data_IF_891716889666
#
_entry.id   IF_891716889666
#
_cell.length_a   1.000
_cell.length_b   1.000
_cell.length_c   1.000
_cell.angle_alpha   90.00
_cell.angle_beta   90.00
_cell.angle_gamma   90.00
#
_symmetry.space_group_name_H-M   'P 1'
#
loop_
_entity.id
_entity.type
_entity.pdbx_description
1 polymer ?
#
# COMPACT_ATOMS: atom_id res chain seq x y z
N UNK A 1 -19.25 -17.70 -12.50
CA UNK A 1 -18.78 -17.12 -13.40
C UNK A 1 -18.36 -15.79 -12.78
N UNK A 2 -17.15 -16.06 -11.77
CA UNK A 2 -17.31 -14.84 -10.51
C UNK A 2 -15.02 -14.95 -10.54
N UNK A 3 -14.83 -16.27 -11.02
CA UNK A 3 -13.11 -16.12 -10.75
C UNK A 3 -12.51 -15.98 -11.70
N UNK A 4 -13.13 -15.81 -13.21
CA UNK A 4 -12.31 -14.75 -13.95
C UNK A 4 -11.80 -13.27 -13.85
N UNK A 5 -13.05 -12.52 -13.57
CA UNK A 5 -12.52 -11.04 -13.03
C UNK A 5 -11.25 -10.80 -11.95
N UNK A 6 -11.31 -11.76 -10.91
CA UNK A 6 -10.29 -11.28 -10.02
C UNK A 6 -9.08 -11.92 -10.67
N UNK A 7 -8.66 -12.27 -11.76
CA UNK A 7 -7.56 -12.93 -12.00
C UNK A 7 -7.38 -12.11 -13.12
N UNK A 8 -7.60 -11.48 -14.26
CA UNK A 8 -7.77 -10.27 -14.70
C UNK A 8 -7.20 -9.06 -14.37
N UNK A 9 -7.79 -8.73 -12.71
CA UNK A 9 -7.64 -7.63 -12.37
C UNK A 9 -5.90 -8.00 -11.71
N UNK A 10 -5.81 -9.20 -10.77
CA UNK A 10 -4.13 -9.70 -10.56
C UNK A 10 -3.66 -9.37 -11.50
N UNK A 11 -3.53 -10.24 -13.47
CA UNK A 11 -2.63 -9.81 -13.60
C UNK A 11 -2.41 -8.23 -14.31
N UNK A 12 -3.66 -7.30 -14.78
CA UNK A 12 -3.62 -6.09 -14.93
C UNK A 12 -2.46 -5.31 -13.76
N UNK A 13 -2.93 -5.63 -12.34
CA UNK A 13 -2.17 -4.83 -11.19
C UNK A 13 -0.37 -4.72 -11.47
N UNK A 14 -0.36 -6.29 -11.94
CA UNK A 14 0.89 -7.15 -12.21
C UNK A 14 1.71 -6.48 -13.35
N UNK A 15 0.98 -5.35 -14.48
CA UNK A 15 1.56 -4.66 -15.65
C UNK A 15 2.09 -2.94 -15.35
N UNK A 16 1.27 -2.95 -14.46
CA UNK A 16 1.17 -0.95 -14.70
C UNK A 16 2.30 -0.79 -13.61
N UNK A 17 3.80 -0.20 -13.57
CA UNK A 17 4.68 0.35 -13.24
C UNK A 17 4.49 0.37 -11.48
N UNK A 18 5.43 -0.04 -10.87
CA UNK A 18 5.25 -0.09 -9.68
C UNK A 18 5.35 1.39 -9.07
N UNK A 19 4.55 1.64 -8.28
CA UNK A 19 4.07 2.88 -7.53
C UNK A 19 4.74 2.87 -6.66
N UNK A 20 5.73 3.81 -6.71
CA UNK A 20 6.91 4.61 -5.31
C UNK A 20 6.13 4.35 -4.16
N UNK A 21 6.38 3.24 -3.17
CA UNK A 21 5.38 3.70 -1.47
C UNK A 21 5.14 4.86 -1.35
N UNK A 22 6.18 5.88 -1.28
CA UNK A 22 5.47 7.40 -0.44
C UNK A 22 4.79 7.65 -1.12
N UNK A 23 4.06 7.55 -2.60
CA UNK A 23 3.37 7.85 -3.45
C UNK A 23 1.77 7.07 -3.36
N UNK A 24 2.13 5.83 -2.57
CA UNK A 24 0.93 4.90 -2.94
C UNK A 24 0.32 5.32 -1.53
N UNK A 25 1.48 5.41 -0.19
CA UNK A 25 0.76 5.19 0.98
C UNK A 25 0.91 7.09 1.55
N UNK A 26 0.17 7.76 0.46
CA UNK A 26 0.58 9.23 0.39
C UNK A 26 0.25 9.55 2.13
N UNK A 27 0.64 10.91 2.82
CA UNK A 27 -0.46 11.12 4.34
C UNK A 27 -1.68 11.34 4.09
N UNK A 28 -2.24 11.42 3.57
CA UNK A 28 -3.52 11.43 2.92
C UNK A 28 -3.83 9.87 3.41
N UNK A 29 -3.52 9.06 2.79
CA UNK A 29 -3.66 7.59 2.83
C UNK A 29 -3.15 7.15 4.74
N UNK A 30 -2.28 7.46 4.83
CA UNK A 30 -1.79 7.00 6.47
C UNK A 30 -2.56 7.59 7.57
N UNK A 31 -3.33 9.22 7.00
CA UNK A 31 -4.26 9.61 8.39
C UNK A 31 -5.17 9.22 8.07
N UNK A 32 -5.64 8.72 6.82
CA UNK A 32 -6.76 7.96 6.90
C UNK A 32 -6.99 6.74 7.45
N UNK A 33 -6.45 6.17 7.14
CA UNK A 33 -6.66 4.05 7.55
C UNK A 33 -5.68 3.70 8.36
N UNK A 34 -4.37 4.43 9.00
CA UNK A 34 -3.85 3.99 10.04
C UNK A 34 -3.35 5.09 11.06
N UNK A 35 -3.03 4.71 12.51
CA UNK A 35 -2.41 5.94 13.32
C UNK A 35 -1.20 6.81 13.21
N UNK A 36 -0.72 6.45 11.95
CA UNK A 36 0.52 7.19 11.64
C UNK A 36 -0.05 8.29 10.64
N UNK A 37 0.96 9.44 10.85
CA UNK A 37 0.61 10.93 9.94
C UNK A 37 1.57 10.66 8.25
N UNK A 38 2.27 10.03 7.83
CA UNK A 38 2.91 9.67 7.17
C UNK A 38 3.99 8.55 6.79
N UNK A 39 3.96 7.85 5.19
CA UNK A 39 4.97 7.20 5.39
C UNK A 39 6.44 7.24 6.08
N UNK A 40 6.62 8.36 6.00
CA UNK A 40 8.25 8.56 6.73
C UNK A 40 8.09 7.96 8.00
N UNK A 41 7.08 8.03 8.82
CA UNK A 41 6.64 7.83 10.61
C UNK A 41 7.21 6.24 10.26
N UNK A 42 6.22 5.39 9.35
CA UNK A 42 6.11 4.09 9.10
C UNK A 42 7.35 3.36 9.09
N UNK A 43 8.52 3.98 8.34
CA UNK A 43 9.81 3.64 7.44
C UNK A 43 10.16 3.35 9.32
N UNK A 44 10.35 4.76 9.74
CA UNK A 44 10.89 4.99 11.43
C UNK A 44 10.95 4.16 12.08
N UNK A 45 9.12 3.14 12.21
CA UNK A 45 8.83 2.04 13.74
C UNK A 45 9.14 0.94 13.00
N UNK A 46 9.14 1.25 11.36
CA UNK A 46 9.76 -0.70 10.64
C UNK A 46 11.18 -0.71 11.06
N UNK A 47 12.37 0.65 10.59
CA UNK A 47 13.50 0.59 11.77
C UNK A 47 14.64 -0.06 10.76
N UNK A 48 13.76 -0.55 9.42
CA UNK A 48 14.43 -0.93 8.13
C UNK A 48 14.73 0.13 6.95
N UNK A 49 15.94 0.29 6.42
CA UNK A 49 16.38 0.48 4.98
C UNK A 49 16.15 -0.06 3.90
N UNK A 50 15.80 -1.60 4.43
CA UNK A 50 15.15 -2.40 2.92
C UNK A 50 13.84 -2.14 2.51
N UNK A 51 13.42 -1.92 2.02
CA UNK A 51 12.14 -1.28 1.53
C UNK A 51 11.57 -2.16 0.61
N UNK A 52 12.21 -3.59 0.45
CA UNK A 52 11.68 -4.28 -0.29
C UNK A 52 10.54 -4.69 -0.29
N UNK A 53 9.61 -5.19 -1.18
CA UNK A 53 8.19 -6.05 -0.51
C UNK A 53 8.21 -6.88 -0.39
N UNK A 54 9.28 -7.74 -0.48
CA UNK A 54 9.54 -9.31 0.58
C UNK A 54 9.39 -8.80 2.09
N UNK A 55 10.43 -8.45 2.23
CA UNK A 55 11.12 -7.94 3.54
C UNK A 55 10.24 -6.57 4.37
N UNK A 56 9.37 -6.03 3.81
CA UNK A 56 8.31 -5.10 4.09
C UNK A 56 7.04 -6.22 4.80
N UNK A 57 6.67 -7.17 4.03
CA UNK A 57 5.54 -8.05 4.28
C UNK A 57 5.99 -9.28 5.47
N UNK A 58 7.28 -9.31 5.35
CA UNK A 58 8.10 -10.07 6.05
C UNK A 58 8.22 -9.30 7.63
N UNK A 59 8.18 -8.22 8.11
CA UNK A 59 8.39 -7.44 8.85
C UNK A 59 6.97 -7.42 9.01
N UNK A 60 5.58 -6.90 8.35
CA UNK A 60 4.54 -6.67 8.81
C UNK A 60 3.91 -7.81 9.59
N UNK A 61 4.46 -9.22 8.83
CA UNK A 61 3.88 -10.41 9.21
C UNK A 61 4.58 -10.70 10.90
N UNK A 62 5.85 -10.84 11.14
CA UNK A 62 6.87 -10.71 12.11
C UNK A 62 6.31 -10.17 13.54
N UNK A 63 5.93 -8.76 13.14
CA UNK A 63 5.50 -7.60 14.40
C UNK A 63 4.32 -7.21 14.45
N UNK A 64 3.84 -7.44 15.07
CA UNK A 64 2.02 -7.70 15.83
C UNK A 64 1.76 -6.19 16.10
N UNK A 65 3.27 -5.14 16.55
CA UNK A 65 2.40 -3.76 16.64
C UNK A 65 2.67 -2.98 15.48
N UNK A 66 3.31 -3.54 14.64
CA UNK A 66 2.62 -2.82 12.86
C UNK A 66 1.53 -3.03 12.61
N UNK A 67 0.96 -4.29 12.88
CA UNK A 67 -0.64 -4.85 12.56
C UNK A 67 -1.79 -3.45 13.80
N UNK A 68 -1.15 -3.47 15.17
CA UNK A 68 -1.60 -2.50 15.53
C UNK A 68 -1.89 -0.86 15.70
N UNK A 69 -0.75 -0.77 14.88
CA UNK A 69 -0.38 1.10 14.54
C UNK A 69 -1.76 1.40 13.06
N UNK A 70 -1.30 0.07 12.30
CA UNK A 70 -2.04 0.13 10.89
C UNK A 70 -3.21 0.04 10.70
N UNK A 71 -3.62 -0.54 11.98
CA UNK A 71 -5.14 -1.69 11.51
C UNK A 71 -5.42 -2.38 10.53
N UNK A 72 -4.16 -3.22 9.85
CA UNK A 72 -4.70 -3.61 9.40
C UNK A 72 -4.10 -5.42 9.62
N UNK A 73 -4.54 -6.11 8.89
CA UNK A 73 -4.25 -7.52 9.12
C UNK A 73 -2.69 -8.34 8.54
N UNK A 74 -2.77 -7.95 7.27
CA UNK A 74 -1.94 -8.38 6.40
C UNK A 74 -0.84 -7.58 5.57
N UNK A 75 -0.13 -7.01 5.42
CA UNK A 75 0.69 -6.24 4.50
C UNK A 75 0.00 -6.10 2.48
N UNK A 76 -0.20 -7.19 2.50
CA UNK A 76 -1.34 -7.25 1.02
C UNK A 76 -2.28 -6.55 1.38
N UNK A 77 -3.31 -6.65 2.17
CA UNK A 77 -4.72 -5.50 2.70
C UNK A 77 -4.40 -4.29 2.62
N UNK A 78 -3.37 -3.66 3.41
CA UNK A 78 -2.39 -2.76 3.51
C UNK A 78 -2.56 -1.85 1.99
N UNK A 79 -1.60 -2.88 1.52
CA UNK A 79 -1.10 -2.44 -0.07
C UNK A 79 -2.65 -2.25 -0.80
N UNK A 80 -3.44 -3.15 -1.11
CA UNK A 80 -4.39 -3.08 -1.92
C UNK A 80 -5.48 -2.03 -1.60
N UNK A 81 -6.09 -2.11 -0.26
CA UNK A 81 -6.57 -0.36 0.25
C UNK A 81 -5.99 1.17 -0.60
N UNK A 82 -4.28 0.95 0.04
CA UNK A 82 -3.55 2.35 -0.74
C UNK A 82 -3.74 2.07 -2.41
N UNK A 83 -3.78 1.29 -3.18
CA UNK A 83 -3.76 1.25 -4.39
C UNK A 83 -5.38 1.47 -4.86
N UNK A 84 -6.03 0.85 -4.30
CA UNK A 84 -7.45 1.54 -4.47
C UNK A 84 -8.00 2.55 -4.42
N UNK A 85 -7.16 3.79 -2.91
CA UNK A 85 -7.23 4.94 -3.07
C UNK A 85 -6.69 5.98 -3.59
N UNK A 86 -5.21 5.45 -3.70
CA UNK A 86 -4.48 5.94 -5.49
C UNK A 86 -5.42 5.69 -6.82
N UNK A 87 -5.98 5.02 -7.19
CA UNK A 87 -6.44 4.71 -8.47
C UNK A 87 -8.38 5.51 -8.43
N UNK A 88 -8.63 5.36 -7.43
CA UNK A 88 -9.83 6.25 -7.19
C UNK A 88 -9.35 8.13 -7.11
N UNK A 89 -8.44 8.46 -7.29
CA UNK A 89 -8.04 9.84 -6.67
C UNK A 89 -7.50 10.24 -8.26
N UNK A 90 -6.64 8.95 -8.63
CA UNK A 90 -6.49 9.25 -10.07
C UNK A 90 -7.36 8.84 -11.54
N UNK A 91 -8.77 7.94 -11.13
CA UNK A 91 -10.11 8.22 -11.95
C UNK A 91 -10.53 9.43 -12.06
N UNK A 92 -10.30 10.49 -10.93
CA UNK A 92 -11.31 11.91 -10.64
C UNK A 92 -10.21 12.88 -11.35
N UNK A 93 -9.07 12.85 -11.33
CA UNK A 93 -7.78 13.94 -11.91
C UNK A 93 -7.80 12.95 -13.22
N UNK A 94 -7.26 13.88 -14.46
CA UNK A 94 -6.51 13.71 -15.41
C UNK A 94 -5.03 13.09 -15.10
N UNK A 95 -4.51 12.46 -15.89
CA UNK A 95 -3.56 11.82 -15.59
C UNK A 95 -2.17 12.37 -15.41
N UNK A 96 -1.30 12.06 -14.94
CA UNK A 96 -0.30 12.41 -14.62
C UNK A 96 0.95 13.08 -15.39
N UNK A 97 1.30 14.13 -15.89
CA UNK A 97 2.03 15.11 -16.36
C UNK A 97 3.48 14.15 -16.20
N UNK A 98 3.81 13.85 -16.95
CA UNK A 98 5.18 13.25 -17.72
C UNK A 98 6.02 14.33 -17.20
#
# INVERSE_FOLDING_TARGET
MTKIINNLFKLIVNAFHNIPYPLLFSDAFMKKYTHLESWDQFIEIVGTRDLTEDNLEHLFLAEDHLRLITGFSTWAEMKGQAEKLYYENYRVGSQPMH
#
